data_IF_282878514611
#
_entry.id   IF_282878514611
#
_cell.length_a   1.000
_cell.length_b   1.000
_cell.length_c   1.000
_cell.angle_alpha   90.00
_cell.angle_beta   90.00
_cell.angle_gamma   90.00
#
_symmetry.space_group_name_H-M   'P 1'
#
loop_
_entity.id
_entity.type
_entity.pdbx_description
1 polymer ?
#
# COMPACT_ATOMS: atom_id res chain seq x y z
N UNK A 1 2.49 4.38 -15.48
CA UNK A 1 2.55 4.84 -14.01
C UNK A 1 2.28 3.53 -13.36
N UNK A 2 2.93 3.61 -12.13
CA UNK A 2 2.32 2.54 -11.49
C UNK A 2 1.97 3.38 -9.69
N UNK A 3 1.41 2.45 -8.91
CA UNK A 3 1.53 2.70 -7.48
C UNK A 3 1.77 1.72 -6.70
N UNK A 4 2.70 2.22 -5.81
CA UNK A 4 2.86 1.52 -4.55
C UNK A 4 2.21 1.69 -3.79
N UNK A 5 1.20 0.57 -2.63
CA UNK A 5 0.59 1.06 -1.92
C UNK A 5 0.74 -0.02 -0.61
N UNK A 6 -0.07 0.80 0.44
CA UNK A 6 -0.14 -0.03 1.79
C UNK A 6 -1.61 -0.04 2.50
N UNK A 7 -1.42 -0.88 2.75
CA UNK A 7 -3.29 -1.32 3.05
C UNK A 7 -3.19 -1.68 4.69
N UNK A 8 -4.22 -1.73 5.80
CA UNK A 8 -3.70 -1.86 7.15
C UNK A 8 -5.69 -2.12 7.31
N UNK A 9 -5.15 -3.29 8.08
CA UNK A 9 -6.81 -3.92 8.64
C UNK A 9 -7.00 -3.50 10.00
N UNK A 10 -8.43 -3.82 10.73
CA UNK A 10 -8.60 -3.49 12.20
C UNK A 10 -7.42 -4.38 13.20
N UNK A 11 -6.38 -4.90 12.79
CA UNK A 11 -5.92 -5.81 13.33
C UNK A 11 -4.54 -5.30 13.30
N UNK A 12 -4.11 -4.10 13.04
CA UNK A 12 -2.81 -3.42 12.77
C UNK A 12 -2.04 -4.29 11.37
N UNK A 13 -2.22 -5.28 11.12
CA UNK A 13 -1.56 -6.04 9.93
C UNK A 13 -1.64 -5.13 8.59
N UNK A 14 -0.13 -5.65 8.13
CA UNK A 14 -0.21 -4.39 7.10
C UNK A 14 -0.13 -5.02 6.20
N UNK A 15 -0.79 -5.00 4.48
CA UNK A 15 -0.48 -5.74 2.95
C UNK A 15 0.04 -4.36 2.28
N UNK A 16 0.92 -4.73 1.96
CA UNK A 16 1.92 -3.86 0.70
C UNK A 16 2.04 -4.44 -0.59
N UNK A 17 1.39 -3.30 -1.81
CA UNK A 17 1.36 -3.92 -3.24
C UNK A 17 1.87 -3.20 -4.24
N UNK A 18 1.98 -3.37 -5.31
CA UNK A 18 1.64 -2.55 -6.32
C UNK A 18 0.93 -2.79 -7.51
N UNK A 19 0.05 -1.90 -8.25
CA UNK A 19 -0.74 -1.95 -9.10
C UNK A 19 -0.67 -0.49 -10.16
N UNK A 20 -1.23 -0.68 -11.54
CA UNK A 20 -1.36 0.15 -12.55
C UNK A 20 -2.78 0.93 -12.27
N UNK A 21 -3.43 0.19 -11.58
CA UNK A 21 -5.10 0.87 -11.10
C UNK A 21 -5.16 0.53 -9.97
N UNK A 22 -5.25 1.38 -8.92
CA UNK A 22 -5.32 1.36 -7.71
C UNK A 22 -6.42 1.18 -7.62
N UNK A 23 -7.87 2.19 -8.08
CA UNK A 23 -8.98 2.38 -7.87
C UNK A 23 -9.64 0.80 -8.21
N UNK A 24 -9.68 0.03 -9.11
CA UNK A 24 -9.52 -1.05 -9.56
C UNK A 24 -9.08 -2.41 -7.93
N UNK A 25 -8.03 -1.96 -8.25
CA UNK A 25 -7.15 -2.92 -6.86
C UNK A 25 -7.49 -2.62 -5.42
N UNK A 26 -8.23 -1.92 -5.10
CA UNK A 26 -8.72 -1.40 -3.94
C UNK A 26 -10.18 -2.14 -3.88
N UNK A 27 -11.16 -2.05 -4.85
CA UNK A 27 -12.61 -2.57 -5.08
C UNK A 27 -12.13 -4.30 -4.77
N UNK A 28 -11.13 -4.81 -5.78
CA UNK A 28 -10.99 -6.53 -5.56
C UNK A 28 -10.41 -6.68 -4.01
N UNK A 29 -9.76 -5.81 -3.37
CA UNK A 29 -9.47 -6.38 -2.33
C UNK A 29 -10.62 -6.66 -0.91
N UNK A 30 -11.71 -4.94 -1.41
CA UNK A 30 -12.53 -5.00 -0.38
C UNK A 30 -14.14 -6.10 -1.11
N UNK A 31 -13.67 -6.68 -2.01
CA UNK A 31 -15.02 -7.67 -3.03
C UNK A 31 -14.50 -9.37 -2.08
N UNK A 32 -13.20 -9.10 -1.26
CA UNK A 32 -12.49 -10.43 -1.03
C UNK A 32 -11.86 -11.61 -2.08
N UNK A 33 -11.63 -11.00 -3.05
CA UNK A 33 -11.28 -11.93 -4.14
C UNK A 33 -10.19 -12.17 -4.28
N UNK A 34 -8.99 -11.46 -3.15
CA UNK A 34 -7.54 -11.91 -3.48
C UNK A 34 -7.24 -12.74 -1.72
N UNK A 35 -6.37 -14.03 -1.92
CA UNK A 35 -6.96 -15.22 -0.34
C UNK A 35 -5.92 -14.50 0.73
N UNK A 36 -4.70 -13.24 0.76
CA UNK A 36 -4.51 -12.65 1.63
C UNK A 36 -5.18 -11.81 2.44
N UNK A 37 -6.01 -10.93 1.43
CA UNK A 37 -7.16 -9.66 1.92
C UNK A 37 -8.37 -9.81 2.48
N UNK A 38 -8.78 -11.40 1.86
CA UNK A 38 -10.03 -11.85 2.48
C UNK A 38 -10.28 -12.23 3.85
N UNK A 39 -8.58 -12.22 4.40
CA UNK A 39 -8.62 -12.67 5.63
C UNK A 39 -8.47 -11.01 6.69
N UNK A 40 -8.36 -9.96 6.27
CA UNK A 40 -8.14 -9.07 6.72
C UNK A 40 -9.22 -7.87 6.67
N UNK A 41 -9.99 -7.67 7.90
CA UNK A 41 -11.22 -7.09 7.68
C UNK A 41 -11.10 -5.61 7.98
N UNK A 42 -12.42 -5.19 7.52
CA UNK A 42 -11.96 -3.45 7.84
C UNK A 42 -10.83 -2.66 7.09
N UNK A 43 -10.17 -2.94 5.96
CA UNK A 43 -9.01 -2.71 5.04
C UNK A 43 -9.49 -1.11 4.53
N UNK A 44 -8.39 -0.05 5.23
CA UNK A 44 -8.48 1.12 4.88
C UNK A 44 -6.95 1.26 4.04
N UNK A 45 -6.91 2.20 3.20
CA UNK A 45 -5.73 2.38 2.39
C UNK A 45 -4.99 3.64 3.30
N UNK A 46 -3.53 3.20 3.81
CA UNK A 46 -2.84 4.58 5.03
C UNK A 46 -1.83 4.87 4.28
N UNK A 47 -1.61 4.13 2.85
CA UNK A 47 -0.01 5.03 2.38
C UNK A 47 0.35 4.74 0.90
N UNK A 48 0.70 5.47 -0.14
CA UNK A 48 0.70 5.46 -1.53
C UNK A 48 1.99 5.86 -1.72
N UNK A 49 2.33 5.44 -2.97
CA UNK A 49 3.59 6.34 -3.67
C UNK A 49 3.55 6.08 -5.58
N UNK A 50 3.61 7.12 -6.21
CA UNK A 50 3.16 7.26 -7.64
C UNK A 50 4.92 6.79 -8.14
N UNK A 51 5.03 6.09 -9.17
CA UNK A 51 6.46 5.95 -9.74
C UNK A 51 5.61 5.80 -11.39
N UNK A 52 6.56 6.02 -12.31
CA UNK A 52 6.53 6.44 -13.85
C UNK A 52 6.44 4.94 -14.35
N UNK A 53 7.74 3.84 -13.93
CA UNK A 53 7.91 2.68 -14.42
C UNK A 53 7.75 1.31 -13.16
N UNK A 54 7.65 0.26 -13.52
CA UNK A 54 6.80 -0.97 -12.79
C UNK A 54 8.24 -0.92 -11.80
N UNK A 55 9.46 -1.02 -12.56
CA UNK A 55 10.56 -1.54 -11.91
C UNK A 55 10.96 -0.73 -10.78
N UNK A 56 10.54 0.42 -10.31
CA UNK A 56 11.05 1.39 -9.46
C UNK A 56 10.29 0.93 -8.44
N UNK A 57 8.43 1.03 -9.18
CA UNK A 57 7.65 0.68 -7.90
C UNK A 57 8.00 -0.54 -7.24
N UNK A 58 8.11 -1.12 -8.53
CA UNK A 58 8.46 -2.96 -7.24
C UNK A 58 9.92 -2.62 -6.39
N UNK A 59 11.05 -2.19 -7.03
CA UNK A 59 12.11 -2.07 -5.97
C UNK A 59 11.50 -1.43 -4.78
N UNK A 60 10.82 0.10 -4.70
CA UNK A 60 10.06 0.24 -3.64
C UNK A 60 9.11 -1.08 -2.52
N UNK A 61 8.35 -1.49 -3.03
CA UNK A 61 7.34 -2.76 -2.65
C UNK A 61 8.31 -3.58 -2.10
N UNK A 62 9.33 -3.71 -2.50
CA UNK A 62 10.39 -4.82 -1.60
C UNK A 62 11.17 -4.18 -0.63
N UNK A 63 11.00 -3.01 -0.83
CA UNK A 63 12.26 -2.19 0.64
C UNK A 63 11.32 -1.90 1.57
N UNK A 64 10.07 -1.62 1.04
CA UNK A 64 8.61 -1.62 1.95
C UNK A 64 8.50 -2.82 2.72
N UNK A 65 8.72 -4.21 2.38
CA UNK A 65 8.73 -5.66 2.60
C UNK A 65 9.86 -5.96 3.54
N UNK A 66 10.77 -5.28 2.98
CA UNK A 66 11.85 -5.39 4.14
C UNK A 66 12.07 -4.70 5.48
N UNK A 67 12.71 -5.31 6.60
CA UNK A 67 13.19 -4.65 7.99
C UNK A 67 12.72 -3.22 8.11
N UNK A 68 13.79 -2.36 7.39
CA UNK A 68 14.07 -1.29 7.15
C UNK A 68 12.60 -0.37 6.30
N UNK A 69 12.36 -1.04 5.77
CA UNK A 69 10.82 -0.92 5.11
C UNK A 69 9.76 -0.71 6.29
N UNK A 70 9.63 -1.70 7.14
CA UNK A 70 8.84 -2.08 7.94
C UNK A 70 9.32 -0.94 9.16
N UNK A 71 10.34 -0.26 9.52
CA UNK A 71 10.73 0.52 10.55
C UNK A 71 10.05 2.11 9.65
N UNK A 72 10.10 2.61 8.87
CA UNK A 72 9.51 3.45 7.72
C UNK A 72 8.21 3.74 8.18
N UNK A 73 7.66 2.50 7.87
CA UNK A 73 6.21 2.79 7.87
C UNK A 73 5.42 2.44 9.24
N UNK A 74 6.54 2.64 10.37
CA UNK A 74 6.05 2.74 11.96
C UNK A 74 5.59 4.15 12.58
N UNK A 75 6.26 4.92 11.58
CA UNK A 75 6.30 6.53 11.75
C UNK A 75 5.42 6.99 11.02
N UNK A 76 4.23 7.54 12.15
CA UNK A 76 3.03 7.87 12.30
C UNK A 76 2.73 8.77 11.03
N UNK A 77 3.81 9.78 10.96
CA UNK A 77 3.43 10.90 10.73
C UNK A 77 3.41 10.49 8.80
N UNK A 78 3.96 9.32 8.19
CA UNK A 78 3.61 8.72 7.07
C UNK A 78 2.96 8.19 6.95
N UNK A 79 1.92 7.87 7.36
CA UNK A 79 0.53 6.82 7.82
C UNK A 79 -0.46 7.77 7.46
N UNK A 80 -0.42 8.67 8.06
CA UNK A 80 -2.33 9.76 8.21
C UNK A 80 -2.65 10.39 6.63
N UNK A 81 -3.54 10.03 6.60
CA UNK A 81 -4.70 10.39 6.26
C UNK A 81 -4.36 10.72 4.70
N UNK A 82 -5.24 9.94 3.89
CA UNK A 82 -5.50 9.77 2.39
C UNK A 82 -5.20 12.03 1.76
N UNK A 83 -4.52 11.84 1.03
CA UNK A 83 -4.13 13.45 0.70
C UNK A 83 -2.49 13.97 0.45
N UNK A 84 -2.49 13.78 -0.50
CA UNK A 84 -1.40 14.02 -1.32
C UNK A 84 -0.02 13.84 -0.69
N UNK A 85 0.75 12.95 -1.42
CA UNK A 85 2.33 13.19 -1.57
C UNK A 85 2.75 13.33 -3.11
N UNK A 86 2.46 14.24 -3.56
CA UNK A 86 2.85 14.69 -4.97
C UNK A 86 4.14 15.52 -4.05
N UNK A 87 4.85 14.34 -4.59
CA UNK A 87 6.22 15.34 -4.36
C UNK A 87 6.33 16.76 -5.83
N UNK A 88 6.65 17.80 -5.83
CA UNK A 88 7.55 18.62 -6.48
C UNK A 88 8.70 18.29 -6.52
#
# INVERSE_FOLDING_TARGET
MFTVYVLKDGKEKLYKGVTNNLKRRLAEHHSGHTLTTSRMKSLKLVYKEEYDTFEEARKRELYLKSAAGRRFLKDKSRLSSVGRATLL
#
